data_IF_754339724483
#
_entry.id   IF_754339724483
#
_cell.length_a   1.000
_cell.length_b   1.000
_cell.length_c   1.000
_cell.angle_alpha   90.00
_cell.angle_beta   90.00
_cell.angle_gamma   90.00
#
_symmetry.space_group_name_H-M   'P 1'
#
loop_
_entity.id
_entity.type
_entity.pdbx_description
1 polymer ?
#
# COMPACT_ATOMS: atom_id res chain seq x y z
N UNK A 1 -6.11 20.02 -10.37
CA UNK A 1 -7.86 20.04 -10.34
C UNK A 1 -7.82 18.73 -9.31
N UNK A 2 -8.28 18.40 -7.99
CA UNK A 2 -8.34 17.59 -6.75
C UNK A 2 -9.72 17.04 -7.41
N UNK A 3 -10.06 15.87 -7.74
CA UNK A 3 -11.39 15.31 -7.95
C UNK A 3 -11.55 14.79 -6.21
N UNK A 4 -12.61 15.76 -6.00
CA UNK A 4 -13.32 15.17 -4.63
C UNK A 4 -13.80 13.67 -4.53
N UNK A 5 -14.03 13.19 -4.21
CA UNK A 5 -15.47 11.70 -4.28
C UNK A 5 -16.17 12.30 -2.83
N UNK A 6 -17.30 12.80 -3.37
CA UNK A 6 -18.57 12.60 -2.38
C UNK A 6 -18.48 11.18 -1.63
N UNK A 7 -18.26 10.90 -1.18
CA UNK A 7 -18.43 9.24 -0.19
C UNK A 7 -20.18 9.05 0.20
N UNK A 8 -20.50 10.61 0.58
CA UNK A 8 -21.36 10.54 1.09
C UNK A 8 -23.08 9.97 0.01
N UNK A 9 -22.88 10.55 -1.19
CA UNK A 9 -23.31 9.40 -2.16
C UNK A 9 -23.59 8.01 -2.49
N UNK A 10 -22.38 7.38 -1.80
CA UNK A 10 -22.11 5.92 -2.24
C UNK A 10 -22.27 4.95 -0.86
N UNK A 11 -22.53 5.24 -0.06
CA UNK A 11 -23.33 4.88 1.51
C UNK A 11 -24.61 4.46 1.60
N UNK A 12 -24.74 3.68 2.19
CA UNK A 12 -26.23 3.16 2.58
C UNK A 12 -26.30 3.95 4.08
N UNK A 13 -27.68 3.28 4.38
CA UNK A 13 -28.12 3.97 5.73
C UNK A 13 -27.61 3.79 6.82
N UNK A 14 -26.64 2.43 7.45
CA UNK A 14 -25.88 2.12 8.21
C UNK A 14 -24.54 2.79 8.30
N UNK A 15 -24.21 2.78 6.96
CA UNK A 15 -22.34 3.24 6.42
C UNK A 15 -22.85 4.62 6.94
N UNK A 16 -23.81 5.27 6.69
CA UNK A 16 -23.91 6.36 6.91
C UNK A 16 -23.76 7.29 8.19
N UNK A 17 -24.56 6.19 9.09
CA UNK A 17 -24.55 6.09 10.32
C UNK A 17 -23.11 5.72 11.42
N UNK A 18 -22.51 4.83 10.54
CA UNK A 18 -20.90 4.11 10.92
C UNK A 18 -19.94 5.45 10.47
N UNK A 19 -19.91 6.39 9.45
CA UNK A 19 -18.97 7.47 8.63
C UNK A 19 -19.64 8.73 9.91
N UNK A 20 -20.62 8.74 10.78
CA UNK A 20 -21.16 9.46 11.36
C UNK A 20 -20.49 9.56 12.94
N UNK A 21 -20.69 8.42 13.11
CA UNK A 21 -19.81 8.22 14.68
C UNK A 21 -18.41 8.51 14.72
N UNK A 22 -17.69 7.76 13.27
CA UNK A 22 -16.68 8.07 12.90
C UNK A 22 -15.81 9.31 12.96
N UNK A 23 -16.82 9.91 12.62
CA UNK A 23 -16.20 11.44 12.01
C UNK A 23 -17.05 12.75 12.71
N UNK A 24 -17.92 12.49 13.71
CA UNK A 24 -18.07 13.26 14.86
C UNK A 24 -17.18 13.58 16.03
N UNK A 25 -17.52 14.75 16.53
CA UNK A 25 -16.03 15.00 17.33
C UNK A 25 -16.64 14.11 18.78
N UNK A 26 -15.87 13.58 19.58
CA UNK A 26 -15.99 13.24 21.12
C UNK A 26 -14.85 13.45 21.25
N UNK A 27 -14.92 13.69 23.24
CA UNK A 27 -14.43 14.09 24.08
C UNK A 27 -13.04 12.93 24.22
N UNK A 28 -13.38 11.76 24.04
CA UNK A 28 -11.68 10.80 24.14
C UNK A 28 -11.74 9.77 22.98
N UNK A 29 -11.38 10.51 21.86
CA UNK A 29 -10.90 9.96 20.83
C UNK A 29 -9.77 9.16 20.68
N UNK A 30 -8.79 8.73 21.45
CA UNK A 30 -7.84 8.08 21.41
C UNK A 30 -7.72 6.47 22.24
N UNK A 31 -9.44 6.83 23.00
CA UNK A 31 -9.56 5.59 23.52
C UNK A 31 -10.40 4.66 22.74
N UNK A 32 -10.65 5.12 21.98
CA UNK A 32 -11.93 4.34 20.80
C UNK A 32 -11.76 3.67 19.68
N UNK A 33 -11.07 2.26 19.67
CA UNK A 33 -10.39 1.38 18.69
C UNK A 33 -11.74 0.95 17.86
N UNK A 34 -11.13 1.45 16.59
CA UNK A 34 -12.34 1.02 15.47
C UNK A 34 -11.81 -0.36 14.94
N UNK A 35 -10.78 -0.78 14.67
CA UNK A 35 -10.22 -2.14 14.06
C UNK A 35 -9.51 -2.49 14.76
N UNK A 36 -9.13 -4.02 15.32
CA UNK A 36 -7.90 -4.24 15.91
C UNK A 36 -7.81 -5.65 15.47
N UNK A 37 -6.25 -6.30 15.39
CA UNK A 37 -6.16 -7.58 15.24
C UNK A 37 -4.65 -7.66 15.58
N UNK A 38 -3.77 -8.59 15.62
CA UNK A 38 -3.21 -9.38 16.03
C UNK A 38 -1.73 -8.28 16.32
N UNK A 39 -1.46 -7.48 15.05
CA UNK A 39 -0.29 -7.02 14.18
C UNK A 39 -0.60 -5.49 14.07
N UNK A 40 -2.37 -4.95 14.24
CA UNK A 40 -2.82 -3.78 13.81
C UNK A 40 -3.93 -3.32 14.76
N UNK A 41 -4.00 -1.68 15.57
CA UNK A 41 -4.84 -1.23 16.17
C UNK A 41 -5.10 -0.16 15.56
N UNK A 42 -6.37 0.03 14.94
CA UNK A 42 -6.45 0.96 14.18
C UNK A 42 -7.92 1.96 15.44
N UNK A 43 -7.13 3.39 15.71
CA UNK A 43 -8.11 4.03 16.56
C UNK A 43 -9.18 5.40 15.83
N UNK A 44 -10.17 5.65 16.45
CA UNK A 44 -10.86 6.42 15.70
C UNK A 44 -10.20 7.86 15.37
N UNK A 45 -9.10 8.15 16.11
CA UNK A 45 -8.28 9.76 15.69
C UNK A 45 -7.38 9.21 14.54
N UNK A 46 -6.93 8.17 13.93
CA UNK A 46 -6.43 7.92 13.42
C UNK A 46 -7.14 7.58 12.27
N UNK A 47 -8.64 6.79 11.80
CA UNK A 47 -9.31 7.26 10.91
C UNK A 47 -10.06 8.53 10.74
N UNK A 48 -10.43 9.18 11.52
CA UNK A 48 -10.13 10.80 11.51
C UNK A 48 -9.34 11.45 10.68
N UNK A 49 -8.23 11.02 10.28
CA UNK A 49 -7.47 11.46 8.79
C UNK A 49 -8.25 11.20 7.70
N UNK A 50 -9.11 10.38 7.11
CA UNK A 50 -9.68 10.55 5.86
C UNK A 50 -10.54 11.68 5.93
N UNK A 51 -10.57 12.65 6.58
CA UNK A 51 -11.12 13.85 6.27
C UNK A 51 -10.58 15.02 5.49
N UNK A 52 -11.38 15.50 4.89
CA UNK A 52 -10.95 16.91 3.67
C UNK A 52 -9.37 17.36 4.47
N UNK A 53 -8.46 17.77 3.44
CA UNK A 53 -7.00 18.21 3.97
C UNK A 53 -6.53 17.63 4.64
N UNK A 54 -6.90 16.59 5.98
CA UNK A 54 -6.08 15.83 6.26
C UNK A 54 -4.71 15.07 5.85
N UNK A 55 -4.09 14.65 6.27
CA UNK A 55 -3.07 13.72 5.86
C UNK A 55 -3.12 12.75 6.34
N UNK A 56 -3.36 11.73 5.61
CA UNK A 56 -4.22 9.93 6.13
C UNK A 56 -2.87 9.70 6.92
N UNK A 57 -3.56 8.98 8.14
CA UNK A 57 -2.61 8.16 8.74
C UNK A 57 -1.77 6.82 8.14
N UNK A 58 -0.98 6.60 9.02
CA UNK A 58 -0.01 5.00 8.25
C UNK A 58 -0.77 3.74 8.42
N UNK A 59 -1.63 3.94 9.87
CA UNK A 59 -2.39 2.64 10.16
C UNK A 59 -3.41 2.93 9.21
N UNK A 60 -4.09 3.85 8.90
CA UNK A 60 -5.25 3.51 7.87
C UNK A 60 -4.85 2.93 6.49
N UNK A 61 -3.80 3.40 5.85
CA UNK A 61 -3.11 2.54 4.56
C UNK A 61 -2.59 1.20 5.17
N UNK A 62 -2.39 0.78 6.08
CA UNK A 62 -1.78 -0.20 6.36
C UNK A 62 -3.25 -1.01 6.64
N UNK A 63 -4.46 -0.95 7.46
CA UNK A 63 -5.60 -1.32 6.95
C UNK A 63 -6.14 -1.37 5.57
N UNK A 64 -6.09 -0.93 4.97
CA UNK A 64 -6.54 -0.48 3.48
C UNK A 64 -6.07 -1.52 2.88
N UNK A 65 -4.17 -1.85 3.11
CA UNK A 65 -3.67 -2.77 2.38
C UNK A 65 -4.05 -3.98 2.60
N UNK A 66 -4.32 -4.06 3.80
CA UNK A 66 -4.71 -5.53 4.29
C UNK A 66 -6.19 -5.89 4.02
N UNK A 67 -6.87 -5.03 3.66
CA UNK A 67 -8.47 -5.39 3.51
C UNK A 67 -8.80 -5.41 1.83
N UNK A 68 -7.85 -5.20 1.30
CA UNK A 68 -7.68 -5.10 -0.47
C UNK A 68 -6.94 -6.68 -0.78
N UNK A 69 -5.53 -6.99 0.22
CA UNK A 69 -5.18 -8.72 0.16
C UNK A 69 -6.85 -9.50 0.63
N UNK A 70 -7.73 -9.29 1.71
CA UNK A 70 -8.50 -9.94 1.84
C UNK A 70 -9.28 -10.46 0.59
N UNK A 71 -9.58 -9.39 0.06
CA UNK A 71 -10.91 -9.33 -1.15
C UNK A 71 -9.64 -9.53 -2.42
N UNK A 72 -8.63 -10.07 -2.91
CA UNK A 72 -8.04 -10.94 -3.48
C UNK A 72 -8.53 -11.94 -3.67
N UNK A 73 -9.03 -12.78 -2.53
CA UNK A 73 -10.55 -14.09 -2.90
C UNK A 73 -11.68 -13.90 -3.59
N UNK A 74 -11.82 -12.77 -3.72
CA UNK A 74 -13.14 -12.42 -4.46
C UNK A 74 -12.56 -12.24 -5.67
N UNK A 75 -12.04 -12.08 -6.20
CA UNK A 75 -11.30 -11.73 -7.82
C UNK A 75 -11.67 -12.74 -8.31
N UNK A 76 -12.20 -12.36 -10.02
CA UNK A 76 -12.43 -13.38 -10.99
C UNK A 76 -11.57 -14.12 -11.62
N UNK A 77 -12.10 -15.15 -12.08
CA UNK A 77 -10.80 -16.39 -13.15
C UNK A 77 -9.79 -15.28 -13.80
N UNK A 78 -8.93 -15.63 -14.06
CA UNK A 78 -7.44 -15.13 -14.85
C UNK A 78 -7.15 -13.55 -14.39
N UNK A 79 -7.90 -13.28 -13.29
CA UNK A 79 -7.31 -11.85 -12.92
C UNK A 79 -5.96 -11.92 -12.36
N UNK A 80 -4.97 -10.55 -12.39
CA UNK A 80 -3.77 -10.74 -12.05
C UNK A 80 -4.19 -10.98 -10.28
N UNK A 81 -3.13 -11.67 -9.68
CA UNK A 81 -3.40 -11.43 -8.33
C UNK A 81 -2.23 -10.36 -7.95
N UNK A 82 -2.40 -9.66 -6.60
CA UNK A 82 -2.26 -8.79 -6.22
C UNK A 82 -1.60 -8.76 -4.87
N UNK A 83 -0.61 -8.03 -4.67
CA UNK A 83 -0.14 -8.30 -2.87
C UNK A 83 0.38 -7.00 -2.61
N UNK A 84 -0.04 -6.65 -1.86
CA UNK A 84 -0.31 -5.37 -1.12
C UNK A 84 0.23 -5.70 0.00
N UNK A 85 1.47 -4.66 0.58
CA UNK A 85 2.28 -4.70 1.79
C UNK A 85 1.91 -3.27 2.87
N UNK A 86 1.77 -3.82 3.91
CA UNK A 86 2.27 -2.47 4.92
C UNK A 86 3.40 -1.57 4.27
N UNK A 87 3.27 -0.60 4.87
CA UNK A 87 3.90 0.54 4.63
C UNK A 87 5.54 0.36 5.60
N UNK A 88 5.34 -0.43 6.80
CA UNK A 88 6.28 -1.01 7.38
C UNK A 88 7.87 -1.31 6.62
N UNK A 89 7.77 -2.18 5.65
CA UNK A 89 9.01 -2.70 4.89
C UNK A 89 9.41 -1.48 4.63
N UNK A 90 8.96 -0.28 3.85
CA UNK A 90 9.56 0.64 3.59
C UNK A 90 10.25 2.01 4.29
N UNK A 91 9.62 1.87 5.73
CA UNK A 91 9.70 2.93 6.74
C UNK A 91 11.20 1.81 7.17
N UNK A 92 11.03 1.20 7.44
CA UNK A 92 12.42 0.21 7.96
C UNK A 92 13.76 0.45 7.28
N UNK A 93 13.58 0.31 5.80
CA UNK A 93 14.20 1.19 5.08
C UNK A 93 15.22 2.11 4.84
N UNK A 94 14.18 3.31 4.83
CA UNK A 94 14.34 4.57 5.17
C UNK A 94 15.29 4.79 6.78
N UNK A 95 14.42 4.67 7.68
CA UNK A 95 15.29 4.30 8.80
C UNK A 95 16.77 3.60 8.76
N UNK A 96 17.08 3.38 7.89
CA UNK A 96 18.35 2.29 8.27
C UNK A 96 19.11 3.07 6.88
N UNK A 97 18.84 3.82 6.39
CA UNK A 97 19.15 4.32 5.01
C UNK A 97 21.23 4.28 4.78
N UNK A 98 21.68 5.11 6.15
CA UNK A 98 23.12 4.85 6.63
C UNK A 98 23.67 3.60 6.91
N UNK A 99 22.78 2.54 7.19
CA UNK A 99 23.40 1.48 7.51
C UNK A 99 24.06 0.78 6.39
N UNK A 100 24.97 -0.34 7.01
CA UNK A 100 25.44 -0.87 5.61
C UNK A 100 24.49 -2.31 5.02
N UNK A 101 24.22 -2.26 3.93
CA UNK A 101 23.22 -2.92 2.88
C UNK A 101 22.60 -4.21 3.74
N UNK A 102 23.37 -4.97 4.02
CA UNK A 102 23.39 -6.25 4.60
C UNK A 102 22.39 -6.34 5.54
N UNK A 103 22.67 -5.29 6.76
CA UNK A 103 21.84 -4.91 7.77
C UNK A 103 20.69 -4.33 7.34
N UNK A 104 20.54 -3.33 6.65
CA UNK A 104 19.52 -2.81 5.89
C UNK A 104 18.31 -3.66 5.65
N UNK A 105 18.68 -4.82 4.43
CA UNK A 105 18.21 -6.06 4.08
C UNK A 105 17.63 -7.19 5.09
N UNK A 106 18.58 -7.23 6.13
CA UNK A 106 18.07 -8.30 7.08
C UNK A 106 16.54 -7.34 8.13
N UNK A 107 17.13 -5.94 8.42
CA UNK A 107 15.49 -5.14 9.11
C UNK A 107 14.41 -5.41 8.03
N UNK A 108 14.50 -5.45 6.72
CA UNK A 108 13.54 -4.98 5.64
C UNK A 108 12.86 -6.81 5.61
N UNK A 109 13.57 -7.72 5.65
CA UNK A 109 13.29 -9.01 5.73
C UNK A 109 12.61 -9.45 6.67
N UNK A 110 12.96 -8.55 8.09
CA UNK A 110 12.06 -9.20 9.50
C UNK A 110 10.67 -8.37 9.46
N UNK A 111 10.96 -6.97 8.47
CA UNK A 111 9.79 -5.84 8.83
C UNK A 111 8.35 -7.22 7.50
N UNK A 112 8.73 -7.35 6.89
CA UNK A 112 7.70 -8.22 5.90
C UNK A 112 7.52 -9.46 6.68
N UNK A 113 8.20 -10.22 7.24
CA UNK A 113 8.10 -11.53 8.59
C UNK A 113 6.77 -11.24 9.53
N UNK A 114 6.60 -9.78 10.01
CA UNK A 114 6.24 -9.17 11.13
C UNK A 114 5.12 -9.20 11.31
N UNK A 115 4.47 -9.01 9.17
CA UNK A 115 3.62 -8.07 9.14
C UNK A 115 2.30 -9.16 8.48
N UNK A 116 3.72 -10.09 7.85
CA UNK A 116 2.77 -11.27 7.01
C UNK A 116 2.31 -12.48 7.83
N UNK A 117 1.62 -12.78 7.88
CA UNK A 117 1.42 -14.62 9.09
C UNK A 117 1.65 -15.12 7.42
N UNK A 118 2.58 -16.44 8.43
CA UNK A 118 2.93 -17.67 7.27
C UNK A 118 1.83 -17.93 6.48
N UNK A 119 0.39 -18.06 6.88
CA UNK A 119 -0.79 -18.62 6.02
C UNK A 119 -1.19 -17.92 4.65
N UNK A 120 -0.30 -16.37 4.17
CA UNK A 120 -0.33 -15.87 3.49
C UNK A 120 0.68 -16.21 2.40
N UNK A 121 1.28 -16.73 2.53
CA UNK A 121 2.56 -17.29 2.11
C UNK A 121 2.15 -18.03 0.42
N UNK A 122 1.37 -19.19 0.71
CA UNK A 122 0.90 -19.58 -0.85
C UNK A 122 0.44 -18.91 -1.49
N UNK A 123 -0.38 -17.24 -1.39
CA UNK A 123 -0.71 -16.36 -1.99
C UNK A 123 0.43 -15.42 -2.51
N UNK A 124 1.76 -15.46 -1.96
CA UNK A 124 2.97 -15.02 -2.63
C UNK A 124 3.38 -15.46 -4.14
N UNK A 125 3.49 -17.06 -4.17
CA UNK A 125 3.51 -17.60 -5.21
C UNK A 125 2.89 -17.61 -6.43
N UNK A 126 1.63 -16.89 -6.56
CA UNK A 126 0.82 -16.77 -7.56
C UNK A 126 0.45 -15.47 -7.24
N UNK A 127 1.63 -14.42 -6.88
CA UNK A 127 1.37 -12.93 -7.20
C UNK A 127 1.72 -12.54 -8.40
N UNK A 128 1.37 -11.95 -8.95
CA UNK A 128 1.62 -11.15 -10.47
C UNK A 128 2.00 -9.40 -10.14
N UNK A 129 1.54 -9.35 -9.14
CA UNK A 129 2.07 -7.90 -8.61
C UNK A 129 2.32 -7.46 -7.35
N UNK A 130 3.62 -7.25 -6.88
CA UNK A 130 3.63 -6.67 -5.52
C UNK A 130 3.80 -5.21 -5.62
N UNK A 131 3.19 -4.62 -4.55
CA UNK A 131 2.85 -3.28 -4.24
C UNK A 131 2.89 -2.71 -2.71
N UNK A 132 3.68 -1.39 -2.59
CA UNK A 132 4.84 -1.17 -1.37
C UNK A 132 4.04 -0.22 -1.31
N UNK A 133 3.14 0.74 -0.44
CA UNK A 133 2.96 1.75 -0.27
C UNK A 133 3.98 2.44 0.96
N UNK A 134 4.56 3.92 0.37
CA UNK A 134 5.63 4.43 1.15
C UNK A 134 5.25 6.25 1.52
N UNK A 135 5.81 6.48 2.29
CA UNK A 135 5.46 7.89 2.68
C UNK A 135 6.96 8.58 2.72
N UNK A 136 6.80 10.09 1.98
CA UNK A 136 8.20 11.15 2.14
C UNK A 136 7.33 12.28 2.54
N UNK A 137 7.99 13.14 3.06
CA UNK A 137 7.52 14.27 3.48
C UNK A 137 5.54 14.45 3.88
N UNK A 138 5.19 13.53 3.99
CA UNK A 138 3.73 13.40 4.34
C UNK A 138 2.86 13.18 3.28
N UNK A 139 3.36 12.89 1.76
CA UNK A 139 2.75 12.33 0.98
C UNK A 139 3.43 10.83 0.75
N UNK A 140 1.97 10.14 0.01
CA UNK A 140 2.30 8.85 -0.03
C UNK A 140 2.08 8.53 -1.54
N UNK A 141 2.98 7.64 -1.81
CA UNK A 141 3.27 6.94 -3.04
C UNK A 141 3.70 5.50 -3.00
N UNK A 142 3.37 4.85 -4.31
CA UNK A 142 3.23 3.17 -4.64
C UNK A 142 4.85 2.70 -5.04
N UNK A 143 5.19 2.17 -4.87
CA UNK A 143 6.11 1.13 -5.38
C UNK A 143 5.79 -0.04 -5.53
N UNK A 144 5.90 -0.33 -7.21
CA UNK A 144 4.65 -1.49 -7.87
C UNK A 144 5.88 -2.41 -8.38
N UNK A 145 6.34 -3.99 -8.24
CA UNK A 145 6.97 -4.95 -8.99
C UNK A 145 5.67 -5.38 -9.87
N UNK A 146 5.32 -5.61 -10.90
CA UNK A 146 4.51 -6.01 -12.11
C UNK A 146 5.65 -6.98 -12.47
N UNK A 147 5.46 -8.18 -12.11
CA UNK A 147 6.20 -9.82 -12.48
C UNK A 147 5.59 -9.94 -13.72
N UNK A 148 4.27 -9.94 -14.23
CA UNK A 148 3.69 -10.02 -15.25
C UNK A 148 4.63 -9.85 -16.54
N UNK A 149 4.68 -8.71 -16.38
CA UNK A 149 5.14 -7.19 -17.69
C UNK A 149 6.57 -7.17 -17.48
N UNK A 150 7.29 -7.50 -16.40
CA UNK A 150 8.70 -7.35 -16.03
C UNK A 150 9.02 -5.93 -15.54
N UNK A 151 8.40 -4.92 -14.61
CA UNK A 151 8.39 -3.31 -14.93
C UNK A 151 8.36 -2.93 -13.53
N UNK A 152 9.41 -2.49 -12.66
CA UNK A 152 8.90 -1.26 -11.45
C UNK A 152 8.46 0.13 -11.92
N UNK A 153 7.07 -0.32 -11.12
CA UNK A 153 6.62 1.20 -11.04
C UNK A 153 6.70 1.78 -9.83
N UNK A 154 6.93 3.37 -9.89
CA UNK A 154 6.35 4.52 -9.18
C UNK A 154 5.53 5.20 -9.45
N UNK A 155 4.01 4.85 -8.51
CA UNK A 155 2.98 5.50 -9.15
C UNK A 155 2.75 6.59 -7.77
N UNK A 156 2.47 7.71 -7.91
CA UNK A 156 2.85 8.98 -7.79
C UNK A 156 1.83 10.11 -7.99
N UNK A 157 0.93 10.74 -7.74
CA UNK A 157 -0.60 11.58 -7.82
C UNK A 157 -0.26 13.10 -7.26
N UNK A 158 0.97 13.04 -7.16
CA UNK A 158 1.11 15.00 -6.85
C UNK A 158 1.68 15.29 -7.86
N UNK A 159 1.40 16.84 -7.49
CA UNK A 159 1.24 17.63 -8.83
C UNK A 159 2.97 17.90 -8.74
N UNK A 160 3.86 18.15 -10.23
CA UNK A 160 5.03 18.47 -10.58
C UNK A 160 5.85 17.22 -11.23
N UNK A 161 6.73 17.48 -12.23
CA UNK A 161 7.68 16.60 -12.79
C UNK A 161 8.81 16.74 -11.80
N UNK A 162 8.68 16.00 -10.76
CA UNK A 162 10.60 16.04 -9.74
C UNK A 162 11.27 14.96 -10.29
N UNK A 163 12.40 14.73 -10.62
CA UNK A 163 12.71 13.48 -11.00
C UNK A 163 13.26 12.86 -9.78
N UNK A 164 13.07 11.23 -10.28
CA UNK A 164 13.03 9.96 -8.68
C UNK A 164 14.47 10.66 -8.21
N UNK A 165 15.32 10.93 -8.45
CA UNK A 165 16.35 10.77 -7.69
C UNK A 165 16.22 12.10 -6.73
N UNK A 166 15.25 12.75 -6.61
CA UNK A 166 15.20 14.29 -5.78
C UNK A 166 14.10 13.50 -5.11
N UNK A 167 12.97 13.17 -5.63
CA UNK A 167 11.95 12.86 -4.90
C UNK A 167 12.14 11.72 -4.01
N UNK A 168 12.49 10.54 -4.18
CA UNK A 168 12.48 9.28 -3.67
C UNK A 168 13.42 9.11 -3.14
N UNK A 169 14.29 9.78 -3.60
CA UNK A 169 15.95 9.46 -3.42
C UNK A 169 16.50 8.18 -3.50
N UNK A 170 17.24 7.25 -2.44
CA UNK A 170 17.67 5.79 -2.90
C UNK A 170 16.53 5.18 -2.54
N UNK A 171 15.03 5.24 -2.02
CA UNK A 171 14.40 4.68 -1.74
C UNK A 171 13.54 3.79 -2.72
N UNK A 172 14.22 4.01 -3.79
CA UNK A 172 13.30 2.41 -4.89
C UNK A 172 14.45 1.61 -4.92
N UNK A 173 15.72 2.21 -4.88
CA UNK A 173 16.82 1.11 -4.79
C UNK A 173 16.86 0.32 -3.87
N UNK A 174 16.78 0.70 -2.55
CA UNK A 174 16.73 -0.01 -1.29
C UNK A 174 15.25 -1.23 -1.13
N UNK A 175 13.99 -0.70 -1.41
CA UNK A 175 13.54 -1.34 -1.45
C UNK A 175 13.41 -2.45 -2.94
N UNK A 176 14.20 -1.92 -4.03
CA UNK A 176 14.40 -3.32 -5.08
C UNK A 176 15.42 -4.74 -4.30
N UNK A 177 16.88 -3.49 -4.07
CA UNK A 177 17.32 -4.87 -3.58
C UNK A 177 16.80 -5.74 -2.67
N UNK A 178 16.02 -5.19 -1.22
CA UNK A 178 15.66 -6.21 -0.42
C UNK A 178 14.64 -6.97 -1.08
N UNK A 179 14.03 -6.77 -2.01
CA UNK A 179 12.94 -7.58 -2.63
C UNK A 179 13.73 -8.98 -3.91
N UNK A 180 14.17 -8.35 -4.56
CA UNK A 180 15.31 -9.19 -5.31
C UNK A 180 16.35 -10.44 -4.17
N UNK A 181 16.29 -10.02 -3.27
CA UNK A 181 16.77 -10.68 -1.80
C UNK A 181 15.93 -11.48 -1.09
N UNK A 182 14.68 -10.95 -1.08
CA UNK A 182 13.18 -11.38 -0.17
C UNK A 182 12.89 -13.16 -1.34
N UNK A 183 12.19 -12.12 -2.58
CA UNK A 183 11.55 -12.85 -3.43
C UNK A 183 11.94 -14.44 -3.69
N UNK A 184 13.46 -14.51 -3.92
CA UNK A 184 13.55 -15.91 -3.94
C UNK A 184 13.94 -17.28 -2.81
N UNK A 185 13.40 -16.62 -1.93
CA UNK A 185 13.28 -17.35 -0.02
C UNK A 185 11.87 -17.80 -0.38
N UNK A 186 11.05 -17.04 -0.72
CA UNK A 186 9.41 -17.54 -1.13
C UNK A 186 9.51 -18.24 -2.16
N UNK A 187 10.25 -18.47 -2.98
CA UNK A 187 10.86 -19.56 -4.05
C UNK A 187 9.76 -19.32 -4.93
N UNK A 188 9.63 -18.23 -5.16
CA UNK A 188 9.01 -17.72 -6.42
C UNK A 188 9.36 -17.44 -7.87
N UNK A 189 8.01 -17.97 -8.65
CA UNK A 189 8.81 -18.63 -10.02
C UNK A 189 9.85 -17.69 -11.48
N UNK A 190 9.39 -16.34 -10.55
CA UNK A 190 9.98 -15.26 -11.33
C UNK A 190 11.18 -14.62 -11.03
N UNK A 191 11.60 -15.04 -9.81
CA UNK A 191 12.56 -14.51 -8.67
C UNK A 191 13.96 -14.10 -9.60
N UNK A 192 14.19 -15.09 -10.39
CA UNK A 192 15.93 -14.48 -10.81
C UNK A 192 15.82 -13.59 -12.39
N UNK A 193 14.52 -13.18 -12.52
CA UNK A 193 14.29 -12.41 -13.50
C UNK A 193 14.07 -10.81 -13.12
N UNK A 194 13.60 -10.58 -12.12
CA UNK A 194 13.60 -9.72 -10.87
C UNK A 194 14.78 -8.55 -10.77
N UNK A 195 16.03 -9.23 -10.49
CA UNK A 195 17.03 -8.80 -10.71
C UNK A 195 17.55 -7.47 -11.56
N UNK A 196 17.15 -7.63 -13.13
CA UNK A 196 17.06 -6.92 -14.15
C UNK A 196 16.23 -5.63 -14.40
N UNK A 197 15.64 -5.86 -13.47
CA UNK A 197 14.25 -4.90 -13.28
C UNK A 197 14.78 -3.32 -13.22
N UNK A 198 14.68 -2.13 -13.98
CA UNK A 198 14.80 -0.93 -13.78
C UNK A 198 13.36 0.21 -13.64
N UNK A 199 14.08 1.00 -12.39
CA UNK A 199 12.36 1.79 -12.09
C UNK A 199 12.05 2.83 -13.14
N UNK A 200 10.43 2.77 -13.22
CA UNK A 200 10.09 3.55 -14.36
C UNK A 200 8.88 4.47 -13.84
N UNK A 201 8.83 5.68 -13.51
CA UNK A 201 8.03 6.97 -13.24
C UNK A 201 6.90 6.30 -14.32
N UNK A 202 5.31 6.44 -13.25
CA UNK A 202 4.40 6.43 -14.35
C UNK A 202 3.68 7.52 -13.21
N UNK A 203 3.50 8.37 -13.68
CA UNK A 203 2.65 9.49 -12.83
C UNK A 203 0.94 9.14 -13.20
N UNK A 204 0.57 9.17 -12.56
CA UNK A 204 -0.81 8.61 -11.99
C UNK A 204 -1.43 10.34 -12.85
N UNK A 205 -1.61 10.57 -14.13
CA UNK A 205 -2.71 11.47 -14.66
C UNK A 205 -3.90 11.15 -14.26
N UNK A 206 -4.84 11.96 -13.41
CA UNK A 206 -6.23 11.69 -13.21
C UNK A 206 -7.13 12.14 -14.03
N UNK A 207 -6.56 11.65 -15.34
CA UNK A 207 -8.34 11.30 -16.24
C UNK A 207 -9.02 10.33 -15.60
N UNK A 208 -9.37 10.72 -14.54
CA UNK A 208 -11.02 9.81 -14.01
C UNK A 208 -12.02 9.80 -15.31
N UNK A 209 -11.17 8.47 -16.69
CA UNK A 209 -12.51 8.65 -17.70
C UNK A 209 -13.42 7.84 -16.83
N UNK A 210 -14.87 8.35 -16.85
CA UNK A 210 -16.05 7.97 -16.10
C UNK A 210 -16.19 6.98 -16.55
N UNK A 211 -15.65 5.51 -15.95
CA UNK A 211 -15.86 4.36 -15.53
C UNK A 211 -17.72 4.29 -15.66
N UNK A 212 -18.10 3.35 -15.94
CA UNK A 212 -19.55 2.98 -16.14
C UNK A 212 -19.65 2.38 -14.19
N UNK A 213 -20.98 3.11 -13.73
CA UNK A 213 -21.38 2.59 -12.80
C UNK A 213 -21.72 1.30 -12.34
N UNK A 214 -20.60 0.56 -11.33
CA UNK A 214 -20.67 -0.76 -11.30
C UNK A 214 -22.23 -1.28 -10.98
N UNK A 215 -22.59 -1.78 -12.14
CA UNK A 215 -23.49 -2.81 -12.15
C UNK A 215 -23.79 -3.54 -11.20
N UNK A 216 -24.86 -3.41 -9.98
CA UNK A 216 -24.84 -4.68 -8.88
C UNK A 216 -24.99 -5.33 -9.59
N UNK A 217 -24.64 -6.84 -9.21
CA UNK A 217 -24.82 -8.46 -9.59
C UNK A 217 -25.73 -8.55 -8.33
N UNK A 218 -27.01 -8.61 -8.81
CA UNK A 218 -28.08 -9.68 -7.74
C UNK A 218 -27.91 -11.23 -8.12
#
# INVERSE_FOLDING_TARGET
MNSFIDAKTMFDSEERLVAGFVFHDHCDKNSVVLFKNHYLTLSKVQLETLQSNLKVDVEVIDVWAMMLNHNEKLKSDGAKSRLLFSTKPCQVLDQNHVSAPQTRNKRFLSAIAMKFPKADVSKLRIADIFIFPDQQNGCYYLMCFDLKNMKFYIIDSSDGDICIGVKYLFQPSYLKNGFVKWLPQERHPKADQVVKLKQNLSKCIGEITKTEPMKECI
#
